data_IF_307186773276
#
_entry.id   IF_307186773276
#
_cell.length_a   1.000
_cell.length_b   1.000
_cell.length_c   1.000
_cell.angle_alpha   90.00
_cell.angle_beta   90.00
_cell.angle_gamma   90.00
#
_symmetry.space_group_name_H-M   'P 1'
#
loop_
_entity.id
_entity.type
_entity.pdbx_description
1 polymer ?
#
# COMPACT_ATOMS: atom_id res chain seq x y z
N UNK A 1 12.53 -0.30 21.57
CA UNK A 1 13.11 -0.55 20.84
C UNK A 1 14.22 0.44 21.18
N UNK A 2 14.33 1.30 21.47
CA UNK A 2 15.33 2.17 21.98
C UNK A 2 16.31 1.74 23.01
N UNK A 3 16.16 0.89 23.98
CA UNK A 3 17.00 0.14 24.81
C UNK A 3 17.49 -0.53 24.42
N UNK A 4 17.12 -1.91 23.05
CA UNK A 4 17.72 -2.85 22.26
C UNK A 4 18.57 -2.64 20.88
N UNK A 5 18.61 -1.02 21.45
CA UNK A 5 19.48 -0.99 19.71
C UNK A 5 20.95 -0.95 19.52
N UNK A 6 21.49 -0.92 21.22
CA UNK A 6 23.56 -1.58 21.30
C UNK A 6 23.30 -2.85 21.83
N UNK A 7 22.07 -3.79 22.05
CA UNK A 7 22.68 -5.18 22.62
C UNK A 7 22.19 -6.10 21.82
N UNK A 8 20.79 -5.93 20.32
CA UNK A 8 20.60 -7.20 19.78
C UNK A 8 21.44 -6.24 18.21
N UNK A 9 21.45 -7.37 17.33
CA UNK A 9 22.17 -7.61 15.86
C UNK A 9 20.87 -6.77 15.23
N UNK A 10 21.26 -6.33 13.87
CA UNK A 10 20.39 -5.46 13.18
C UNK A 10 18.61 -6.42 12.64
N UNK A 11 19.29 -7.87 12.14
CA UNK A 11 18.22 -8.74 11.99
C UNK A 11 17.31 -8.93 13.30
N UNK A 12 17.54 -8.91 14.38
CA UNK A 12 16.76 -9.20 15.96
C UNK A 12 16.59 -8.02 15.90
N UNK A 13 16.50 -6.78 15.45
CA UNK A 13 15.58 -5.51 15.50
C UNK A 13 15.02 -5.40 14.48
N UNK A 14 14.91 -6.40 13.27
CA UNK A 14 14.21 -6.15 12.75
C UNK A 14 12.94 -7.07 12.70
N UNK A 15 12.98 -8.28 13.29
CA UNK A 15 12.01 -8.92 13.23
C UNK A 15 10.96 -8.49 14.89
N UNK A 16 11.86 -7.84 15.77
CA UNK A 16 10.78 -7.25 16.66
C UNK A 16 10.18 -6.24 16.14
N UNK A 17 10.26 -5.43 15.29
CA UNK A 17 9.43 -4.59 14.70
C UNK A 17 8.64 -5.23 13.86
N UNK A 18 8.97 -6.23 13.13
CA UNK A 18 7.79 -6.77 11.84
C UNK A 18 7.07 -7.60 12.76
N UNK A 19 7.81 -8.12 14.42
CA UNK A 19 6.13 -9.36 15.04
C UNK A 19 5.41 -8.51 15.64
N UNK A 20 6.13 -7.57 16.34
CA UNK A 20 5.46 -6.50 17.45
C UNK A 20 4.88 -5.76 17.36
N UNK A 21 5.40 -4.45 16.49
CA UNK A 21 4.83 -3.58 16.16
C UNK A 21 4.14 -2.80 15.06
N UNK A 22 4.88 -3.65 13.68
CA UNK A 22 4.15 -3.58 12.52
C UNK A 22 2.59 -3.98 12.78
N UNK A 23 1.95 -5.47 13.32
CA UNK A 23 0.85 -5.86 13.06
C UNK A 23 -0.17 -5.16 13.82
N UNK A 24 0.19 -4.13 15.04
CA UNK A 24 -0.64 -3.37 15.58
C UNK A 24 -0.83 -2.11 14.59
N UNK A 25 0.08 -1.56 14.10
CA UNK A 25 0.10 -0.67 13.11
C UNK A 25 -1.24 -1.35 11.84
N UNK A 26 -0.81 -1.97 11.48
CA UNK A 26 -1.25 -3.23 10.48
C UNK A 26 -2.72 -3.20 10.79
N UNK A 27 -3.31 -3.70 12.04
CA UNK A 27 -4.79 -4.26 12.25
C UNK A 27 -5.99 -3.66 12.12
N UNK A 28 -5.87 -2.03 11.87
CA UNK A 28 -6.87 -1.18 11.85
C UNK A 28 -7.14 -0.36 10.22
N UNK A 29 -5.57 -0.86 9.47
CA UNK A 29 -5.39 -0.16 8.45
C UNK A 29 -6.62 0.41 7.73
N UNK A 30 -7.33 -0.39 7.06
CA UNK A 30 -8.23 -0.57 6.81
C UNK A 30 -9.61 0.73 7.00
N UNK A 31 -9.92 0.70 8.00
CA UNK A 31 -10.52 1.79 8.67
C UNK A 31 -9.72 3.17 8.81
N UNK A 32 -8.61 3.41 9.48
CA UNK A 32 -8.68 4.64 9.46
C UNK A 32 -7.51 5.15 8.12
N UNK A 33 -7.60 4.50 7.24
CA UNK A 33 -6.61 5.13 5.59
C UNK A 33 -7.60 6.50 5.65
N UNK A 34 -9.00 6.93 5.96
CA UNK A 34 -9.63 8.12 5.65
C UNK A 34 -9.43 9.26 6.89
N UNK A 35 -7.99 9.41 7.50
CA UNK A 35 -7.51 10.03 8.52
C UNK A 35 -6.67 10.97 7.57
N UNK A 36 -6.55 12.40 8.32
CA UNK A 36 -5.55 13.46 7.77
C UNK A 36 -4.18 12.78 7.76
N UNK A 37 -3.58 13.93 6.68
CA UNK A 37 -1.78 13.70 6.47
C UNK A 37 -1.38 13.69 7.53
N UNK A 38 -1.58 14.86 8.52
CA UNK A 38 -0.62 14.85 9.54
C UNK A 38 -0.49 13.64 10.40
N UNK A 39 -1.55 12.89 10.71
CA UNK A 39 -1.90 11.61 11.58
C UNK A 39 -0.88 10.21 10.61
N UNK A 40 -1.29 10.29 9.47
CA UNK A 40 -0.42 9.45 8.49
C UNK A 40 0.91 9.25 8.98
N UNK A 41 1.30 10.72 8.77
CA UNK A 41 3.05 10.99 8.89
C UNK A 41 3.36 10.77 9.98
N UNK A 42 2.54 10.90 11.27
CA UNK A 42 2.56 10.39 12.54
C UNK A 42 2.57 9.10 12.83
N UNK A 43 1.92 7.88 12.08
CA UNK A 43 2.25 6.59 11.95
C UNK A 43 3.25 6.44 11.31
N UNK A 44 3.89 6.66 9.83
CA UNK A 44 5.02 6.55 9.23
C UNK A 44 6.47 7.12 10.00
N UNK A 45 6.45 7.75 10.69
CA UNK A 45 7.38 8.15 11.91
C UNK A 45 7.91 7.06 12.89
N UNK A 46 6.56 6.25 13.42
CA UNK A 46 7.03 5.25 14.20
C UNK A 46 7.97 4.01 13.25
N UNK A 47 7.53 3.85 12.10
CA UNK A 47 8.13 2.83 10.96
C UNK A 47 9.57 3.78 10.85
N UNK A 48 10.08 4.97 10.56
CA UNK A 48 10.66 5.50 10.27
C UNK A 48 12.15 5.44 11.63
N UNK A 49 11.44 5.86 12.32
CA UNK A 49 11.90 5.68 14.31
C UNK A 49 12.65 3.80 13.79
N UNK A 50 12.08 3.03 13.90
CA UNK A 50 12.10 1.50 14.06
C UNK A 50 13.03 1.52 13.15
N UNK A 51 12.82 1.82 11.82
CA UNK A 51 14.30 1.46 10.42
C UNK A 51 15.27 1.94 11.11
N UNK A 52 15.34 3.31 11.75
CA UNK A 52 16.50 4.11 12.08
C UNK A 52 17.53 3.33 13.27
N UNK A 53 16.76 2.83 13.79
CA UNK A 53 17.30 2.14 15.23
C UNK A 53 17.65 0.59 14.52
N UNK A 54 16.93 -0.25 13.83
CA UNK A 54 18.06 -1.14 13.11
C UNK A 54 19.06 -1.07 12.28
N UNK A 55 19.28 0.09 11.56
CA UNK A 55 20.33 0.51 10.62
C UNK A 55 21.41 0.96 11.03
N UNK A 56 21.01 1.74 12.53
CA UNK A 56 21.86 2.76 12.95
C UNK A 56 21.91 4.27 12.64
N UNK A 57 21.05 4.28 11.65
CA UNK A 57 21.21 5.78 10.95
C UNK A 57 20.79 6.61 11.56
N UNK A 58 21.52 8.24 11.00
CA UNK A 58 20.84 9.51 12.13
C UNK A 58 19.98 9.87 11.74
N UNK A 59 18.96 10.94 12.32
CA UNK A 59 17.96 11.84 11.89
C UNK A 59 18.24 12.59 10.93
N UNK A 60 19.44 12.53 9.89
CA UNK A 60 19.42 13.14 9.01
C UNK A 60 18.98 12.69 7.72
N UNK A 61 19.37 11.07 7.78
CA UNK A 61 19.00 10.25 6.66
C UNK A 61 17.50 10.18 6.17
N UNK A 62 17.95 10.55 4.67
CA UNK A 62 16.89 10.18 4.09
C UNK A 62 15.48 9.35 3.71
N UNK A 63 14.53 9.79 4.31
CA UNK A 63 13.48 8.11 4.43
C UNK A 63 13.13 7.40 2.77
N UNK A 64 13.95 7.47 1.83
CA UNK A 64 13.92 6.69 0.69
C UNK A 64 15.22 6.07 1.05
N UNK A 65 16.40 6.53 1.12
CA UNK A 65 17.61 5.69 1.48
C UNK A 65 17.09 4.67 2.63
N UNK A 66 16.58 5.10 3.71
CA UNK A 66 16.11 4.26 4.65
C UNK A 66 15.59 2.74 4.29
N UNK A 67 14.62 2.93 3.44
CA UNK A 67 13.37 2.06 2.80
C UNK A 67 14.20 1.38 1.85
N UNK A 68 15.19 1.83 1.38
CA UNK A 68 16.21 1.10 0.08
C UNK A 68 17.03 0.11 0.93
N UNK A 69 17.25 1.04 2.62
CA UNK A 69 17.89 -0.24 3.01
C UNK A 69 18.04 -1.39 3.87
N UNK A 70 16.91 -0.72 4.73
CA UNK A 70 15.79 -1.64 4.96
C UNK A 70 14.89 -2.88 4.16
N UNK A 71 14.97 -2.66 2.74
CA UNK A 71 13.72 -2.95 2.23
C UNK A 71 12.25 -3.04 2.74
N UNK A 72 12.03 -2.04 3.33
CA UNK A 72 10.66 -2.30 3.84
C UNK A 72 9.27 -0.72 3.00
N UNK A 73 8.63 -1.39 2.87
CA UNK A 73 7.65 -0.60 2.43
C UNK A 73 6.67 0.11 3.17
N UNK A 74 6.72 1.14 2.70
CA UNK A 74 5.56 2.53 3.34
C UNK A 74 4.69 1.92 3.84
N UNK A 75 3.74 2.49 5.03
CA UNK A 75 2.53 2.21 6.14
C UNK A 75 1.43 2.49 4.69
N UNK A 76 1.60 3.65 4.36
CA UNK A 76 0.60 4.08 2.89
C UNK A 76 0.49 3.01 2.10
N UNK A 77 1.64 3.13 1.70
CA UNK A 77 1.30 1.67 0.34
C UNK A 77 0.85 0.09 0.82
N UNK A 78 1.52 0.19 1.84
CA UNK A 78 0.67 -1.26 2.75
C UNK A 78 -1.13 -1.16 2.89
N UNK A 79 -1.37 -0.17 3.86
CA UNK A 79 -2.77 -0.08 3.41
C UNK A 79 -3.34 0.38 2.41
N UNK A 80 -2.86 0.57 1.24
CA UNK A 80 -3.33 0.27 -0.04
C UNK A 80 -3.82 -0.99 -0.16
N UNK A 81 -2.59 -1.59 -0.38
CA UNK A 81 -3.10 -3.05 -0.49
C UNK A 81 -3.76 -3.84 0.30
N UNK A 82 -3.61 -3.62 1.42
CA UNK A 82 -4.79 -4.35 2.98
C UNK A 82 -6.11 -3.83 1.87
N UNK A 83 -6.66 -2.51 1.60
CA UNK A 83 -7.81 -2.01 1.33
C UNK A 83 -8.25 -2.86 0.03
N UNK A 84 -7.52 -2.65 -1.21
CA UNK A 84 -7.27 -3.81 -2.25
C UNK A 84 -7.93 -5.38 -1.85
N UNK A 85 -6.81 -5.45 -1.19
CA UNK A 85 -6.77 -7.18 -0.90
C UNK A 85 -8.14 -7.41 -0.32
N UNK A 86 -8.84 -6.99 0.88
CA UNK A 86 -10.12 -6.61 1.29
C UNK A 86 -11.34 -6.44 0.37
N UNK A 87 -11.43 -5.51 -0.20
CA UNK A 87 -11.82 -5.69 -1.38
C UNK A 87 -12.04 -6.76 -2.40
N UNK A 88 -11.52 -7.16 -2.47
CA UNK A 88 -11.28 -8.45 -3.59
C UNK A 88 -11.99 -9.82 -2.68
N UNK A 89 -11.81 -9.97 -1.12
CA UNK A 89 -12.47 -10.59 -0.78
C UNK A 89 -14.33 -10.48 -0.87
N UNK A 90 -14.27 -9.04 -0.98
CA UNK A 90 -15.49 -8.47 -0.77
C UNK A 90 -16.64 -8.64 -1.58
N UNK A 91 -15.92 -8.63 -3.37
CA UNK A 91 -16.02 -8.57 -4.72
C UNK A 91 -16.09 -10.00 -5.28
N UNK A 92 -15.53 -11.02 -4.60
CA UNK A 92 -15.89 -12.08 -4.77
C UNK A 92 -16.45 -13.38 -3.67
N UNK A 93 -17.33 -12.90 -3.00
CA UNK A 93 -18.00 -13.83 -1.91
C UNK A 93 -17.56 -14.27 -1.03
N UNK A 94 -15.75 -13.99 -1.11
CA UNK A 94 -14.83 -14.62 0.42
C UNK A 94 -15.10 -13.65 1.36
N UNK A 95 -15.99 -12.54 1.85
CA UNK A 95 -16.38 -11.55 3.15
C UNK A 95 -17.08 -12.14 3.32
N UNK A 96 -17.81 -11.80 5.27
CA UNK A 96 -19.09 -11.69 4.97
C UNK A 96 -20.29 -10.98 4.30
N UNK A 97 -21.38 -11.65 4.33
CA UNK A 97 -22.18 -11.24 3.57
C UNK A 97 -22.84 -9.76 3.53
N UNK A 98 -22.72 -9.11 5.00
CA UNK A 98 -22.71 -7.62 5.11
C UNK A 98 -22.40 -7.07 4.52
N UNK A 99 -21.24 -7.23 4.16
CA UNK A 99 -19.78 -6.36 3.68
C UNK A 99 -19.75 -7.45 1.96
N UNK A 100 -20.07 -7.87 1.50
CA UNK A 100 -20.24 -8.33 0.29
C UNK A 100 -21.49 -7.06 -0.61
N UNK A 101 -22.57 -7.42 0.28
CA UNK A 101 -23.41 -6.48 0.24
C UNK A 101 -23.61 -5.02 -0.16
N UNK A 102 -22.13 -4.04 0.58
CA UNK A 102 -22.13 -3.28 0.47
C UNK A 102 -21.11 -2.78 -1.15
N UNK A 103 -20.89 -3.93 -1.87
CA UNK A 103 -20.57 -3.72 -3.49
C UNK A 103 -21.16 -3.36 -4.13
N UNK A 104 -21.01 -2.32 -4.98
CA UNK A 104 -21.84 -1.85 -5.95
C UNK A 104 -21.48 -2.99 -6.98
N UNK A 105 -22.87 -2.79 -8.02
CA UNK A 105 -23.02 -3.87 -8.76
C UNK A 105 -21.76 -3.27 -10.28
N UNK A 106 -21.58 -4.25 -10.78
CA UNK A 106 -20.63 -4.31 -12.32
C UNK A 106 -21.95 -3.77 -13.05
N UNK A 107 -21.07 -2.75 -13.86
CA UNK A 107 -21.88 -2.23 -15.17
C UNK A 107 -22.41 -2.56 -16.10
N UNK A 108 -22.17 -4.55 -16.61
CA UNK A 108 -22.67 -5.31 -17.16
C UNK A 108 -24.00 -5.38 -16.59
N UNK A 109 -24.28 -5.61 -15.74
CA UNK A 109 -26.13 -6.02 -14.81
C UNK A 109 -26.51 -4.96 -14.75
N UNK A 110 -25.91 -3.60 -14.91
CA UNK A 110 -26.94 -2.47 -15.07
C UNK A 110 -27.46 -1.74 -16.67
N UNK A 111 -26.31 -2.28 -17.54
CA UNK A 111 -26.34 -1.54 -18.40
C UNK A 111 -26.40 -2.78 -19.72
N UNK A 112 -27.14 -3.02 -20.70
CA UNK A 112 -27.26 -3.99 -21.80
C UNK A 112 -26.29 -3.97 -23.07
N UNK A 113 -25.18 -2.85 -22.47
CA UNK A 113 -24.23 -2.62 -24.17
C UNK A 113 -22.86 -3.28 -23.23
N UNK A 114 -22.50 -3.80 -24.30
CA UNK A 114 -20.89 -4.80 -24.24
C UNK A 114 -19.46 -3.85 -24.40
N UNK A 115 -19.33 -2.68 -23.63
CA UNK A 115 -18.49 -1.51 -23.53
C UNK A 115 -17.38 -2.72 -22.68
N UNK A 116 -15.70 -1.85 -23.29
CA UNK A 116 -14.82 -1.87 -22.25
C UNK A 116 -14.44 -1.92 -21.07
N UNK A 117 -15.60 -0.98 -20.48
CA UNK A 117 -15.96 -0.91 -18.97
C UNK A 117 -16.82 -1.96 -18.22
N UNK A 118 -17.52 -2.95 -19.12
CA UNK A 118 -18.43 -3.69 -18.77
C UNK A 118 -18.37 -4.86 -17.26
N UNK A 119 -16.82 -4.72 -17.24
CA UNK A 119 -16.34 -5.46 -16.30
C UNK A 119 -16.39 -4.53 -15.34
N UNK A 120 -16.25 -3.23 -15.24
CA UNK A 120 -15.47 -2.48 -13.92
C UNK A 120 -17.00 -2.40 -12.95
N UNK A 121 -16.65 -2.25 -11.77
CA UNK A 121 -17.54 -1.81 -10.34
C UNK A 121 -18.16 -0.41 -10.82
N UNK A 122 -19.55 -0.08 -10.81
CA UNK A 122 -20.44 1.42 -10.84
C UNK A 122 -19.27 2.34 -9.78
N UNK A 123 -18.60 3.36 -10.28
CA UNK A 123 -18.83 4.51 -9.42
C UNK A 123 -19.26 5.15 -8.62
N UNK A 124 -19.04 5.34 -7.26
CA UNK A 124 -20.11 6.18 -6.25
C UNK A 124 -19.95 7.09 -6.73
N UNK A 125 -21.30 8.52 -6.59
CA UNK A 125 -21.50 9.80 -6.64
C UNK A 125 -20.88 10.41 -5.36
N UNK A 126 -20.05 10.89 -5.55
CA UNK A 126 -19.12 11.37 -4.22
C UNK A 126 -19.47 13.07 -3.95
N UNK A 127 -20.34 13.89 -3.46
CA UNK A 127 -20.43 14.97 -3.33
C UNK A 127 -18.89 15.88 -2.13
N UNK A 128 -18.43 15.20 -1.52
CA UNK A 128 -17.30 15.65 -0.70
C UNK A 128 -16.22 15.09 -1.07
N UNK A 129 -14.78 15.74 -0.70
CA UNK A 129 -13.74 14.91 -0.64
C UNK A 129 -14.04 13.69 0.42
N UNK A 130 -14.29 14.48 1.55
CA UNK A 130 -14.56 13.24 3.01
C UNK A 130 -14.82 11.91 2.33
N UNK A 131 -16.25 11.55 1.69
CA UNK A 131 -16.64 10.69 1.53
C UNK A 131 -15.93 9.96 0.12
N UNK A 132 -15.35 11.01 -0.76
CA UNK A 132 -14.57 10.40 -1.65
C UNK A 132 -13.27 9.57 -1.25
N UNK A 133 -12.64 9.61 -0.44
CA UNK A 133 -11.73 8.98 0.56
C UNK A 133 -12.30 8.45 1.73
N UNK A 134 -13.40 8.13 1.85
CA UNK A 134 -13.53 6.80 2.62
C UNK A 134 -13.64 5.39 1.63
N UNK A 135 -13.88 4.03 2.45
CA UNK A 135 -13.52 3.00 2.12
C UNK A 135 -13.70 2.28 0.70
N UNK A 136 -15.13 2.45 0.53
CA UNK A 136 -15.66 1.98 -0.53
C UNK A 136 -15.39 2.96 -1.69
N UNK A 137 -15.63 4.03 -1.88
CA UNK A 137 -15.45 5.06 -3.27
C UNK A 137 -13.87 5.00 -3.58
N UNK A 138 -12.89 5.42 -2.59
CA UNK A 138 -11.44 5.08 -2.94
C UNK A 138 -11.18 4.15 -2.94
N UNK A 139 -11.61 2.75 -2.92
CA UNK A 139 -11.27 1.36 -3.83
C UNK A 139 -12.13 0.79 -4.72
N UNK A 140 -13.05 1.55 -4.97
CA UNK A 140 -13.59 1.07 -6.14
C UNK A 140 -12.71 1.83 -7.28
N UNK A 141 -11.95 3.05 -6.78
CA UNK A 141 -11.33 3.52 -8.35
C UNK A 141 -10.38 2.97 -8.58
N UNK A 142 -9.63 2.48 -7.25
CA UNK A 142 -7.93 2.03 -7.56
C UNK A 142 -8.52 0.27 -8.26
N UNK A 143 -9.61 -0.12 -7.68
CA UNK A 143 -10.07 -1.62 -8.29
C UNK A 143 -9.91 -1.63 -9.64
N UNK A 144 -10.85 -0.48 -10.15
CA UNK A 144 -11.06 -0.03 -11.64
C UNK A 144 -10.04 0.22 -12.56
N UNK A 145 -8.46 0.33 -11.82
CA UNK A 145 -7.51 1.12 -12.70
C UNK A 145 -6.60 -0.82 -12.78
N UNK A 146 -7.08 -1.73 -11.77
CA UNK A 146 -6.16 -3.18 -12.41
C UNK A 146 -6.58 -3.75 -13.67
N UNK A 147 -6.51 -4.31 -14.26
CA UNK A 147 -5.99 -5.20 -15.43
C UNK A 147 -7.20 -6.50 -14.94
N UNK A 148 -7.85 -6.92 -16.02
CA UNK A 148 -9.36 -7.24 -15.57
C UNK A 148 -8.40 -8.77 -14.99
N UNK A 149 -7.59 -9.36 -16.01
CA UNK A 149 -7.06 -10.85 -15.51
C UNK A 149 -7.00 -10.50 -14.20
N UNK A 150 -6.73 -10.01 -13.46
CA UNK A 150 -6.50 -9.40 -11.60
C UNK A 150 -7.80 -9.58 -11.28
N UNK A 151 -8.71 -8.75 -11.79
CA UNK A 151 -10.36 -8.79 -11.08
C UNK A 151 -10.89 -10.04 -11.30
N UNK A 152 -10.68 -10.42 -12.47
CA UNK A 152 -11.70 -11.85 -12.50
C UNK A 152 -11.29 -13.25 -12.03
N UNK A 153 -10.14 -13.10 -11.07
CA UNK A 153 -9.23 -14.26 -10.44
C UNK A 153 -9.72 -14.05 -8.98
N UNK A 154 -10.12 -14.90 -8.68
CA UNK A 154 -10.86 -15.61 -7.20
C UNK A 154 -9.72 -15.67 -6.52
N UNK A 155 -8.40 -15.71 -6.92
CA UNK A 155 -7.27 -16.18 -5.56
C UNK A 155 -6.15 -15.16 -5.37
N UNK A 156 -6.76 -14.48 -4.04
CA UNK A 156 -5.95 -14.04 -3.38
C UNK A 156 -4.52 -14.03 -3.74
N UNK A 157 -3.79 -14.88 -3.76
CA UNK A 157 -2.77 -15.06 -4.31
C UNK A 157 -1.91 -14.30 -5.83
N UNK A 158 -3.12 -14.15 -6.27
CA UNK A 158 -2.76 -13.86 -7.59
C UNK A 158 -3.02 -12.56 -7.59
N UNK A 159 -3.16 -11.71 -6.99
CA UNK A 159 -3.20 -10.18 -6.52
C UNK A 159 -2.21 -10.11 -5.60
N UNK A 160 -1.96 -10.60 -4.55
CA UNK A 160 -0.54 -10.28 -3.92
C UNK A 160 0.72 -10.75 -4.73
N UNK A 161 0.73 -11.45 -5.66
CA UNK A 161 2.16 -11.38 -6.80
C UNK A 161 2.02 -10.24 -7.52
N UNK A 162 0.68 -9.82 -8.06
CA UNK A 162 0.51 -8.76 -8.51
C UNK A 162 1.22 -6.94 -7.86
N UNK A 163 0.58 -7.42 -7.20
CA UNK A 163 0.95 -5.87 -6.26
C UNK A 163 2.62 -6.21 -5.67
N UNK A 164 3.51 -7.07 -5.55
CA UNK A 164 4.40 -7.51 -5.53
C UNK A 164 5.36 -7.29 -6.30
N UNK A 165 5.01 -7.56 -8.00
CA UNK A 165 5.78 -7.01 -8.84
C UNK A 165 5.56 -6.09 -9.46
N UNK A 166 4.58 -4.88 -9.37
CA UNK A 166 4.42 -3.40 -9.08
C UNK A 166 5.12 -2.99 -8.38
N UNK A 167 5.59 -3.41 -7.38
CA UNK A 167 6.49 -2.56 -6.31
C UNK A 167 8.30 -3.12 -6.51
N UNK A 168 8.52 -4.21 -6.82
CA UNK A 168 9.91 -4.66 -7.58
C UNK A 168 10.15 -3.71 -8.61
N UNK A 169 9.27 -3.70 -9.43
CA UNK A 169 9.67 -2.72 -11.04
C UNK A 169 9.59 -0.88 -9.97
N UNK A 170 9.04 -0.70 -9.45
CA UNK A 170 8.63 0.71 -8.72
C UNK A 170 10.42 0.77 -7.99
N UNK A 171 10.63 -0.60 -7.15
CA UNK A 171 11.71 -0.20 -6.46
C UNK A 171 13.33 -0.09 -7.55
N UNK A 172 13.14 -0.78 -8.70
CA UNK A 172 14.14 -1.50 -9.58
C UNK A 172 13.93 0.01 -10.38
N UNK A 173 12.98 0.47 -10.99
CA UNK A 173 13.26 1.93 -11.61
C UNK A 173 14.08 3.13 -10.63
N UNK A 174 13.41 3.24 -9.17
CA UNK A 174 14.17 4.04 -8.12
C UNK A 174 15.73 3.64 -8.48
N UNK A 175 16.24 2.45 -8.06
CA UNK A 175 17.36 2.30 -8.53
C UNK A 175 18.34 2.57 -9.37
N UNK A 176 17.25 2.32 -10.97
CA UNK A 176 18.04 2.85 -12.12
C UNK A 176 18.74 4.54 -12.37
N UNK A 177 17.61 5.20 -11.52
CA UNK A 177 17.02 6.93 -11.69
C UNK A 177 18.30 7.13 -10.47
N UNK A 178 18.84 6.35 -9.48
CA UNK A 178 19.77 6.92 -8.57
C UNK A 178 20.96 6.22 -9.19
N UNK A 179 21.08 5.55 -9.77
CA UNK A 179 22.39 5.00 -10.71
C UNK A 179 22.74 5.84 -11.50
N UNK A 180 21.64 6.54 -12.66
CA UNK A 180 21.99 7.29 -13.65
C UNK A 180 22.35 8.87 -13.14
N UNK A 181 21.50 8.96 -12.05
CA UNK A 181 22.41 10.05 -11.07
C UNK A 181 23.57 10.49 -10.68
N UNK A 182 24.14 9.27 -10.03
CA UNK A 182 25.46 9.30 -9.83
C UNK A 182 26.51 9.32 -11.00
N UNK A 183 26.49 8.86 -12.07
CA UNK A 183 27.21 9.32 -13.62
C UNK A 183 27.04 10.52 -14.23
N UNK A 184 25.83 11.41 -13.45
CA UNK A 184 26.16 13.07 -14.45
C UNK A 184 26.28 13.75 -13.16
N UNK A 185 27.69 13.81 -13.26
CA UNK A 185 28.40 15.05 -12.85
C UNK A 185 28.56 15.61 -13.84
N UNK A 186 28.33 17.12 -13.60
CA UNK A 186 28.18 18.09 -14.36
C UNK A 186 29.41 18.56 -14.64
N UNK A 187 29.78 18.21 -16.23
CA UNK A 187 31.82 18.53 -16.32
C UNK A 187 31.77 20.10 -16.09
N UNK A 188 32.29 20.46 -15.21
CA UNK A 188 32.93 21.61 -15.10
C UNK A 188 33.67 22.56 -15.60
N UNK A 189 32.59 23.13 -16.94
CA UNK A 189 33.37 24.53 -17.73
C UNK A 189 33.66 26.12 -16.49
#
# INVERSE_FOLDING_TARGET
MRSLKFKLSRNHLQVIYISFIRPILEYVDTVWDNIPTYLKDKLESIQIEAARIATGATKLCSKTKLYNDTGWVSLSERRSRHKIIKFHEMFHDQAPDYLCSLVPQQLYQVYNYNTRRAFNVQNMNCRTSFYQNSFLPSVIRKWNSLPQDVRCNPSKITLKNYSNRALRKSLHNIILVVEKAKYFTPDSG
#
